data_IF_997147230047
#
_entry.id   IF_997147230047
#
_cell.length_a   1.000
_cell.length_b   1.000
_cell.length_c   1.000
_cell.angle_alpha   90.00
_cell.angle_beta   90.00
_cell.angle_gamma   90.00
#
_symmetry.space_group_name_H-M   'P 1'
#
loop_
_entity.id
_entity.type
_entity.pdbx_description
1 polymer ?
#
# COMPACT_ATOMS: atom_id res chain seq x y z
N UNK A 1 48.39 0.52 -4.28
CA UNK A 1 48.04 -0.57 -3.30
C UNK A 1 46.30 -0.38 -3.64
N UNK A 2 45.82 -1.87 -4.42
CA UNK A 2 44.62 -1.42 -5.25
C UNK A 2 43.71 -1.61 -4.16
N UNK A 3 42.32 -0.61 -4.43
CA UNK A 3 41.09 -0.89 -3.69
C UNK A 3 40.36 -2.23 -3.61
N UNK A 4 40.03 -2.09 -2.64
CA UNK A 4 38.84 -3.57 -2.08
C UNK A 4 38.08 -3.43 -3.05
N UNK A 5 37.38 -4.34 -3.71
CA UNK A 5 36.21 -4.52 -4.33
C UNK A 5 35.17 -4.60 -3.33
N UNK A 6 33.75 -4.51 -3.52
CA UNK A 6 32.91 -4.67 -2.64
C UNK A 6 32.63 -5.88 -2.15
N UNK A 7 32.03 -5.80 -0.86
CA UNK A 7 31.74 -6.89 -0.06
C UNK A 7 30.51 -7.75 -0.50
N UNK A 8 30.73 -9.10 -1.44
CA UNK A 8 29.55 -9.88 -1.61
C UNK A 8 28.60 -10.17 -0.33
N UNK A 9 27.53 -10.21 -0.36
CA UNK A 9 26.48 -10.89 0.16
C UNK A 9 25.35 -12.20 0.11
N UNK A 10 25.51 -13.06 0.62
CA UNK A 10 24.69 -14.28 0.30
C UNK A 10 23.76 -14.17 2.20
N UNK A 11 22.50 -14.43 2.16
CA UNK A 11 21.57 -15.08 3.18
C UNK A 11 21.07 -16.80 2.50
N UNK A 12 21.74 -17.27 3.68
CA UNK A 12 21.71 -18.85 3.94
C UNK A 12 20.11 -19.04 4.62
N UNK A 13 18.97 -19.20 4.11
CA UNK A 13 18.06 -19.30 4.82
C UNK A 13 17.57 -20.98 5.00
N UNK A 14 16.55 -21.00 5.69
CA UNK A 14 15.63 -22.48 5.67
C UNK A 14 16.66 -23.40 6.73
N UNK A 15 17.80 -22.50 7.70
CA UNK A 15 18.32 -23.12 8.54
C UNK A 15 17.29 -23.61 9.76
N UNK A 16 17.98 -25.21 10.30
CA UNK A 16 17.99 -25.78 11.58
C UNK A 16 18.07 -24.76 12.59
N UNK A 17 16.41 -24.26 13.67
CA UNK A 17 17.53 -23.40 14.38
C UNK A 17 18.40 -24.18 15.47
N UNK A 18 19.20 -23.40 16.42
CA UNK A 18 19.96 -24.01 17.19
C UNK A 18 21.18 -24.78 16.83
N UNK A 19 21.65 -24.65 15.13
CA UNK A 19 22.46 -25.88 14.99
C UNK A 19 23.85 -25.26 14.72
N UNK A 20 24.72 -25.95 15.02
CA UNK A 20 25.96 -24.90 14.09
C UNK A 20 26.16 -25.25 12.67
N UNK A 21 26.42 -24.05 12.00
CA UNK A 21 26.86 -24.29 10.46
C UNK A 21 28.15 -23.62 10.62
N UNK A 22 28.91 -24.75 9.40
CA UNK A 22 30.45 -24.16 8.71
C UNK A 22 30.21 -23.50 7.40
N UNK A 23 30.77 -22.35 7.11
CA UNK A 23 30.35 -22.00 5.54
C UNK A 23 31.58 -21.99 4.79
N UNK A 24 32.10 -22.39 3.35
CA UNK A 24 32.95 -21.98 2.65
C UNK A 24 32.72 -21.60 1.02
N UNK A 25 33.41 -19.74 0.89
CA UNK A 25 33.25 -19.56 -0.68
C UNK A 25 34.00 -19.86 -1.44
N UNK A 26 33.57 -20.06 -2.70
CA UNK A 26 34.77 -20.13 -3.40
C UNK A 26 34.78 -19.30 -4.87
N UNK A 27 35.21 -19.20 -5.96
CA UNK A 27 35.40 -18.06 -6.87
C UNK A 27 35.35 -18.97 -8.16
N UNK A 28 34.22 -18.33 -9.04
CA UNK A 28 34.53 -19.08 -10.29
C UNK A 28 34.96 -18.17 -11.46
N UNK A 29 35.98 -18.59 -12.21
CA UNK A 29 36.12 -17.75 -13.30
C UNK A 29 35.81 -18.82 -14.75
N UNK A 30 35.97 -18.34 -15.83
CA UNK A 30 36.03 -18.98 -17.00
C UNK A 30 36.96 -20.15 -17.26
N UNK A 31 38.01 -20.05 -16.68
CA UNK A 31 39.38 -20.97 -16.29
C UNK A 31 39.23 -21.58 -15.22
N UNK A 32 38.45 -21.48 -14.07
CA UNK A 32 38.54 -22.46 -12.72
C UNK A 32 37.97 -22.13 -12.01
N UNK A 33 37.73 -22.63 -10.67
CA UNK A 33 37.19 -22.17 -9.28
C UNK A 33 38.35 -21.95 -8.53
N UNK A 34 38.68 -20.94 -7.74
CA UNK A 34 39.92 -20.72 -6.55
C UNK A 34 40.07 -21.78 -5.65
N UNK A 35 40.69 -21.77 -4.78
CA UNK A 35 40.77 -22.35 -3.08
C UNK A 35 39.62 -22.03 -1.82
N UNK A 36 39.37 -22.79 -1.32
CA UNK A 36 38.09 -22.72 -0.43
C UNK A 36 38.81 -21.23 1.01
N UNK A 37 37.82 -20.08 0.80
CA UNK A 37 37.54 -19.56 1.93
C UNK A 37 36.46 -19.45 2.48
N UNK A 38 37.09 -19.85 4.59
CA UNK A 38 35.61 -20.87 5.26
C UNK A 38 36.07 -19.81 6.48
N UNK A 39 34.64 -19.67 7.20
CA UNK A 39 34.39 -19.34 8.31
C UNK A 39 33.11 -20.10 9.33
N UNK A 40 32.82 -20.00 10.32
CA UNK A 40 32.01 -21.09 11.37
C UNK A 40 31.35 -20.17 12.27
N UNK A 41 30.38 -20.12 12.18
CA UNK A 41 28.97 -19.78 13.38
C UNK A 41 28.04 -20.52 13.59
N UNK A 42 27.58 -20.28 14.99
CA UNK A 42 26.50 -21.06 15.52
C UNK A 42 25.53 -20.43 15.05
N UNK A 43 24.77 -21.03 14.55
CA UNK A 43 23.02 -20.57 14.16
C UNK A 43 22.26 -20.37 15.69
N UNK A 44 22.16 -19.67 16.17
CA UNK A 44 21.00 -19.56 17.52
C UNK A 44 20.26 -18.77 17.11
N UNK A 45 18.79 -18.70 16.85
CA UNK A 45 17.53 -18.08 16.02
C UNK A 45 17.86 -17.20 17.68
N UNK A 46 17.99 -16.02 17.12
CA UNK A 46 17.62 -14.91 18.39
C UNK A 46 16.23 -15.07 19.04
N UNK A 47 15.44 -14.60 19.96
CA UNK A 47 14.49 -14.22 20.75
C UNK A 47 14.82 -12.54 19.59
N UNK A 48 13.77 -11.84 19.01
CA UNK A 48 13.98 -10.41 18.59
C UNK A 48 14.68 -9.59 19.64
N UNK A 49 16.33 -8.64 18.65
CA UNK A 49 15.89 -7.51 19.13
C UNK A 49 16.42 -6.68 18.08
N UNK A 50 16.30 -5.15 18.39
CA UNK A 50 16.05 -4.51 17.31
C UNK A 50 17.48 -3.88 16.74
N UNK A 51 17.32 -2.90 15.69
CA UNK A 51 18.25 -2.40 14.57
C UNK A 51 19.58 -1.66 14.84
N UNK A 52 20.88 -1.74 14.33
CA UNK A 52 21.98 -0.53 14.54
C UNK A 52 22.70 -0.77 12.95
N UNK A 53 22.69 0.32 12.43
CA UNK A 53 24.27 1.05 11.25
C UNK A 53 25.08 0.36 10.85
N UNK A 54 25.32 0.39 9.63
CA UNK A 54 26.50 0.26 8.99
C UNK A 54 26.79 1.51 7.79
N UNK A 55 27.67 2.06 7.51
CA UNK A 55 27.93 3.62 6.47
C UNK A 55 27.96 3.10 5.20
N UNK A 56 27.91 3.90 4.36
CA UNK A 56 27.82 3.74 2.79
C UNK A 56 29.84 3.79 2.76
N UNK A 57 30.01 3.30 1.03
CA UNK A 57 30.99 4.03 0.33
C UNK A 57 30.66 4.38 -1.26
N UNK A 58 31.01 5.72 -1.85
CA UNK A 58 30.68 5.93 -3.05
C UNK A 58 31.78 5.18 -4.38
N UNK A 59 31.18 5.35 -5.00
CA UNK A 59 31.53 4.69 -6.85
C UNK A 59 32.83 5.45 -7.49
N UNK A 60 33.44 4.40 -8.13
CA UNK A 60 33.68 5.24 -9.59
C UNK A 60 34.50 3.50 -11.01
N UNK A 61 33.73 3.65 -11.83
CA UNK A 61 34.04 3.99 -13.06
C UNK A 61 35.33 2.54 -13.40
N UNK A 62 34.38 1.82 -15.16
CA UNK A 62 34.69 0.39 -15.38
C UNK A 62 35.72 1.02 -17.04
N UNK A 63 37.34 1.01 -17.23
CA UNK A 63 37.31 0.83 -18.49
C UNK A 63 38.72 0.14 -18.42
N UNK A 64 39.30 -1.10 -18.30
CA UNK A 64 40.33 -1.46 -19.22
C UNK A 64 39.94 -2.97 -19.74
N UNK A 65 40.27 -3.50 -20.84
CA UNK A 65 39.44 -4.81 -21.36
C UNK A 65 41.24 -5.55 -21.29
N UNK A 66 41.02 -6.38 -20.75
CA UNK A 66 42.22 -7.35 -20.71
C UNK A 66 42.24 -8.59 -22.04
N UNK A 67 42.97 -8.61 -23.11
CA UNK A 67 43.23 -9.28 -24.08
C UNK A 67 43.70 -10.77 -24.04
N UNK A 68 43.03 -11.55 -24.48
CA UNK A 68 43.54 -13.06 -23.85
C UNK A 68 45.00 -13.61 -24.57
N UNK A 69 45.83 -13.70 -23.92
CA UNK A 69 47.41 -14.09 -24.37
C UNK A 69 47.64 -15.31 -24.06
N UNK A 70 47.00 -16.26 -23.40
CA UNK A 70 46.93 -17.63 -22.65
C UNK A 70 47.88 -17.64 -21.68
N UNK A 71 47.59 -15.83 -20.57
CA UNK A 71 47.75 -15.90 -19.33
C UNK A 71 46.84 -16.50 -18.36
N UNK A 72 45.62 -16.50 -18.84
CA UNK A 72 45.03 -16.76 -17.60
C UNK A 72 44.64 -17.35 -16.97
N UNK A 73 44.42 -17.73 -15.36
CA UNK A 73 44.74 -18.60 -14.72
C UNK A 73 43.31 -18.39 -13.75
N UNK A 74 42.71 -19.98 -12.91
CA UNK A 74 41.84 -19.61 -11.89
C UNK A 74 41.64 -18.40 -10.48
N UNK A 75 40.94 -17.99 -9.87
CA UNK A 75 41.05 -16.71 -9.32
C UNK A 75 42.24 -17.12 -7.79
N UNK A 76 42.28 -15.84 -7.12
CA UNK A 76 42.51 -16.12 -6.00
C UNK A 76 40.89 -16.76 -4.62
N UNK A 77 41.78 -16.81 -3.21
CA UNK A 77 40.32 -16.70 -2.87
C UNK A 77 39.95 -15.93 -2.32
N UNK A 78 38.30 -16.11 -2.17
CA UNK A 78 37.50 -14.79 -1.44
C UNK A 78 38.34 -14.38 0.03
N UNK A 79 38.51 -13.37 -0.07
CA UNK A 79 38.92 -13.07 1.59
C UNK A 79 37.81 -12.42 2.71
N UNK A 80 38.32 -12.42 3.53
CA UNK A 80 37.73 -12.01 4.76
C UNK A 80 35.92 -12.19 5.16
N UNK A 81 35.70 -13.77 4.77
CA UNK A 81 34.30 -14.21 4.81
C UNK A 81 34.15 -14.13 6.72
N UNK A 82 32.70 -13.73 6.51
CA UNK A 82 32.57 -13.54 7.66
C UNK A 82 30.63 -14.07 7.91
N UNK A 83 30.33 -14.29 9.19
CA UNK A 83 29.34 -14.92 9.55
C UNK A 83 28.10 -13.77 10.36
N UNK A 84 27.07 -13.35 9.65
CA UNK A 84 25.79 -12.58 10.75
C UNK A 84 24.95 -13.09 11.11
N UNK A 85 23.58 -12.48 11.51
CA UNK A 85 22.38 -13.25 11.60
C UNK A 85 21.98 -12.03 10.80
N UNK A 86 20.42 -12.70 10.33
CA UNK A 86 19.79 -11.83 10.06
C UNK A 86 18.25 -11.99 10.33
N UNK A 87 17.51 -11.10 11.26
CA UNK A 87 16.58 -11.18 11.46
C UNK A 87 15.21 -11.66 10.37
N UNK A 88 14.29 -12.45 10.64
CA UNK A 88 12.75 -12.09 9.90
C UNK A 88 12.43 -10.73 9.94
N UNK A 89 11.86 -10.11 8.91
CA UNK A 89 11.06 -9.09 8.38
C UNK A 89 9.91 -9.68 8.04
N UNK A 90 8.78 -9.00 9.03
CA UNK A 90 7.49 -9.23 8.60
C UNK A 90 7.24 -8.58 7.62
N UNK A 91 6.05 -8.91 6.43
CA UNK A 91 5.62 -8.15 5.73
C UNK A 91 5.01 -7.48 6.37
N UNK A 92 4.87 -6.14 5.41
CA UNK A 92 3.63 -5.09 5.75
C UNK A 92 3.01 -4.28 4.55
N UNK A 93 1.54 -5.14 4.47
CA UNK A 93 0.92 -4.51 3.33
C UNK A 93 0.21 -3.16 3.36
N UNK A 94 -0.15 -2.10 2.91
CA UNK A 94 -0.72 -1.23 3.15
C UNK A 94 -2.29 -0.95 2.43
N UNK A 95 -3.46 -1.45 2.95
CA UNK A 95 -4.47 -1.21 2.27
C UNK A 95 -5.35 0.07 2.36
N UNK A 96 -5.46 0.53 1.31
CA UNK A 96 -5.98 2.09 1.17
C UNK A 96 -7.50 2.02 0.61
N UNK A 97 -8.30 2.55 1.56
CA UNK A 97 -9.46 2.89 0.67
C UNK A 97 -9.82 4.87 1.03
N UNK A 98 -9.93 5.01 -0.53
CA UNK A 98 -10.08 6.82 -0.21
C UNK A 98 -11.42 7.11 -1.20
N UNK A 99 -12.26 7.92 -1.05
CA UNK A 99 -13.15 8.43 -2.12
C UNK A 99 -12.73 9.83 -2.18
N UNK A 100 -12.42 10.42 -4.14
CA UNK A 100 -12.28 11.68 -4.23
C UNK A 100 -12.83 12.60 -3.45
N UNK A 101 -12.77 13.53 -2.75
CA UNK A 101 -13.89 14.37 -1.66
C UNK A 101 -14.84 14.71 -3.00
N UNK A 102 -16.24 14.48 -3.46
CA UNK A 102 -16.85 15.45 -3.97
C UNK A 102 -18.27 15.88 -3.24
N UNK A 103 -18.14 17.38 -3.54
CA UNK A 103 -19.13 17.68 -2.92
C UNK A 103 -21.12 17.46 -3.46
N UNK A 104 -21.25 17.39 -1.97
CA UNK A 104 -23.09 16.93 -2.83
C UNK A 104 -23.54 17.84 -3.54
N UNK A 105 -24.14 17.67 -4.54
CA UNK A 105 -25.06 18.72 -5.03
C UNK A 105 -26.47 19.26 -5.42
N UNK A 106 -27.32 19.62 -5.35
CA UNK A 106 -28.73 19.19 -5.37
C UNK A 106 -29.29 20.54 -6.24
N UNK A 107 -30.50 20.39 -6.93
CA UNK A 107 -30.66 21.66 -7.64
C UNK A 107 -32.59 21.70 -6.88
N UNK A 108 -32.45 23.02 -6.54
CA UNK A 108 -34.36 23.22 -6.58
C UNK A 108 -34.88 24.50 -7.09
N UNK A 109 -35.97 23.53 -8.15
CA UNK A 109 -36.47 24.47 -9.44
C UNK A 109 -37.63 24.73 -9.43
N UNK A 110 -38.44 26.43 -9.49
CA UNK A 110 -39.41 26.52 -9.49
C UNK A 110 -39.96 26.62 -11.09
N UNK A 111 -41.32 26.30 -11.42
CA UNK A 111 -41.89 26.22 -12.37
C UNK A 111 -43.56 26.17 -12.62
N UNK A 112 -43.73 27.28 -13.56
CA UNK A 112 -45.48 27.54 -13.74
C UNK A 112 -45.85 27.42 -15.31
N UNK A 113 -47.30 27.27 -15.83
CA UNK A 113 -47.84 27.54 -16.87
C UNK A 113 -47.55 28.94 -17.64
N UNK A 114 -47.53 29.72 -16.33
CA UNK A 114 -47.91 31.05 -16.82
C UNK A 114 -46.92 32.18 -15.65
N UNK A 115 -47.07 33.00 -15.22
CA UNK A 115 -46.16 34.08 -14.41
C UNK A 115 -45.91 33.32 -12.86
N UNK A 116 -44.79 33.04 -12.63
CA UNK A 116 -44.34 32.49 -11.03
C UNK A 116 -44.43 33.49 -10.31
N UNK A 117 -45.15 33.55 -9.44
CA UNK A 117 -45.39 34.14 -8.15
C UNK A 117 -45.16 33.63 -6.79
N UNK A 118 -44.86 34.05 -5.54
CA UNK A 118 -45.45 33.39 -3.95
C UNK A 118 -43.79 33.31 -3.20
N UNK A 119 -44.22 32.49 -2.91
CA UNK A 119 -43.14 31.44 -2.03
C UNK A 119 -42.90 29.93 -1.97
N UNK A 120 -41.90 29.32 -1.46
CA UNK A 120 -41.71 28.06 -1.35
C UNK A 120 -40.97 27.65 -0.25
N UNK A 121 -41.01 26.62 0.69
CA UNK A 121 -40.33 26.15 1.84
C UNK A 121 -39.51 25.13 1.61
N UNK A 122 -38.16 25.01 1.59
CA UNK A 122 -37.05 23.83 2.13
C UNK A 122 -37.23 23.12 3.76
N UNK A 123 -37.42 22.19 3.38
CA UNK A 123 -36.71 21.33 4.59
C UNK A 123 -35.85 20.02 4.58
N UNK A 124 -35.06 19.68 6.16
CA UNK A 124 -33.94 19.09 6.20
C UNK A 124 -34.02 18.66 7.33
N UNK A 125 -33.52 17.77 8.00
CA UNK A 125 -33.28 17.22 9.01
C UNK A 125 -34.84 17.35 9.82
N UNK A 126 -35.93 17.54 8.97
CA UNK A 126 -37.12 17.56 10.00
C UNK A 126 -37.54 18.91 10.41
N UNK A 127 -36.70 20.16 10.16
CA UNK A 127 -36.69 21.63 10.39
C UNK A 127 -37.16 22.18 9.00
N UNK A 128 -37.71 23.04 9.02
CA UNK A 128 -38.17 23.81 7.63
C UNK A 128 -37.99 25.51 7.79
N UNK A 129 -37.32 25.74 6.69
CA UNK A 129 -36.85 27.20 6.56
C UNK A 129 -38.40 28.19 6.52
N UNK A 130 -38.13 29.58 6.38
CA UNK A 130 -39.09 30.53 5.98
C UNK A 130 -39.59 30.21 4.77
N UNK A 131 -40.60 31.11 4.54
CA UNK A 131 -40.37 30.97 3.32
C UNK A 131 -39.99 31.63 1.94
N UNK A 132 -39.25 31.09 1.22
CA UNK A 132 -38.15 31.63 0.44
C UNK A 132 -39.01 32.01 -0.77
N UNK A 133 -38.75 33.54 -1.20
CA UNK A 133 -39.43 33.74 -2.41
C UNK A 133 -39.26 32.79 -3.72
N UNK A 134 -40.26 32.91 -4.56
CA UNK A 134 -39.66 32.40 -6.00
C UNK A 134 -38.30 32.87 -7.14
N UNK A 135 -38.42 34.17 -6.51
CA UNK A 135 -37.41 34.63 -7.46
C UNK A 135 -36.36 35.22 -6.63
N UNK A 136 -36.37 34.01 -5.18
CA UNK A 136 -35.09 34.38 -4.44
C UNK A 136 -33.55 34.86 -5.24
N UNK A 137 -32.48 35.61 -4.50
CA UNK A 137 -31.12 35.70 -4.92
C UNK A 137 -30.49 34.07 -4.22
N UNK A 138 -29.05 33.95 -4.77
CA UNK A 138 -28.69 32.98 -4.47
C UNK A 138 -28.68 33.11 -2.95
N UNK A 139 -28.11 33.93 -2.56
CA UNK A 139 -28.01 34.54 -0.83
C UNK A 139 -28.55 33.85 0.09
N UNK A 140 -29.96 34.60 -0.42
CA UNK A 140 -31.32 34.67 0.31
C UNK A 140 -31.68 33.13 0.65
N UNK A 141 -31.17 32.20 -0.47
CA UNK A 141 -31.85 30.58 -0.12
C UNK A 141 -30.37 29.68 0.49
N UNK A 142 -29.12 30.62 0.18
CA UNK A 142 -28.05 30.16 1.18
C UNK A 142 -28.54 29.74 2.46
N UNK A 143 -28.42 31.55 3.29
CA UNK A 143 -29.38 32.12 4.37
C UNK A 143 -30.22 31.25 5.13
N UNK A 144 -31.44 30.73 4.10
CA UNK A 144 -32.38 29.84 4.53
C UNK A 144 -31.93 28.49 4.88
N UNK A 145 -30.86 28.03 3.80
CA UNK A 145 -30.47 26.49 4.28
C UNK A 145 -29.82 26.09 5.31
N UNK A 146 -28.41 27.16 5.84
CA UNK A 146 -27.94 27.20 6.57
C UNK A 146 -28.76 27.72 8.25
N UNK A 147 -29.64 27.98 8.01
CA UNK A 147 -30.53 28.40 9.37
C UNK A 147 -31.26 26.63 9.65
N UNK A 148 -31.36 25.65 9.24
CA UNK A 148 -31.63 24.20 9.13
C UNK A 148 -30.53 23.63 10.10
N UNK A 149 -30.98 22.54 11.32
CA UNK A 149 -29.95 22.21 11.91
C UNK A 149 -29.18 20.84 11.16
N UNK A 150 -28.41 20.85 10.90
CA UNK A 150 -27.71 19.84 10.16
C UNK A 150 -27.19 20.52 8.36
N UNK A 151 -27.21 21.78 8.06
CA UNK A 151 -26.69 22.29 7.24
C UNK A 151 -25.85 23.47 7.28
N UNK A 152 -24.08 23.09 8.02
CA UNK A 152 -23.89 24.22 7.98
C UNK A 152 -23.25 25.32 7.56
N UNK A 153 -22.85 24.69 6.05
CA UNK A 153 -22.34 25.68 4.91
C UNK A 153 -22.47 24.85 3.44
N UNK A 154 -23.43 25.72 2.90
CA UNK A 154 -23.75 25.71 1.30
C UNK A 154 -22.86 26.41 0.45
N UNK A 155 -22.77 26.04 -0.49
CA UNK A 155 -22.45 27.56 -2.08
C UNK A 155 -23.67 27.07 -2.84
N UNK A 156 -24.64 28.55 -2.61
CA UNK A 156 -25.67 28.54 -4.00
C UNK A 156 -25.69 29.37 -5.26
N UNK A 157 -25.93 28.70 -6.14
CA UNK A 157 -25.95 29.55 -7.48
C UNK A 157 -27.05 29.53 -7.83
N UNK A 158 -27.37 30.86 -8.37
CA UNK A 158 -29.02 30.33 -9.65
C UNK A 158 -28.80 31.01 -10.38
N UNK A 159 -29.64 29.59 -11.48
CA UNK A 159 -30.08 30.22 -13.00
C UNK A 159 -30.41 31.65 -13.71
N UNK A 160 -30.24 31.93 -14.68
CA UNK A 160 -31.45 32.88 -15.52
C UNK A 160 -33.04 32.20 -15.28
N UNK A 161 -34.31 33.15 -15.31
CA UNK A 161 -35.46 32.63 -15.34
C UNK A 161 -35.65 32.59 -16.07
N UNK A 162 -36.76 31.18 -16.75
CA UNK A 162 -37.32 31.07 -17.40
C UNK A 162 -38.23 32.23 -17.88
N UNK A 163 -39.17 31.60 -19.06
CA UNK A 163 -39.99 33.30 -19.68
C UNK A 163 -41.06 33.35 -18.73
N UNK A 164 -41.70 32.13 -17.58
CA UNK A 164 -42.60 32.55 -16.72
C UNK A 164 -42.54 32.74 -15.44
N UNK A 165 -40.41 33.30 -15.47
CA UNK A 165 -40.29 33.85 -14.02
C UNK A 165 -39.38 33.10 -12.97
N UNK A 166 -39.49 31.13 -13.47
CA UNK A 166 -39.11 30.34 -12.81
C UNK A 166 -37.75 30.71 -12.96
N UNK A 167 -36.83 29.79 -11.70
CA UNK A 167 -35.29 29.73 -11.34
C UNK A 167 -34.47 28.50 -10.56
N UNK A 168 -33.84 27.67 -11.31
CA UNK A 168 -32.80 26.69 -10.72
C UNK A 168 -31.77 27.37 -9.74
N UNK A 169 -32.09 26.34 -8.80
CA UNK A 169 -31.22 27.27 -7.51
C UNK A 169 -30.03 25.81 -7.83
N UNK A 170 -28.80 26.03 -7.77
CA UNK A 170 -28.05 24.83 -7.71
C UNK A 170 -27.18 25.05 -6.63
N UNK A 171 -27.39 24.07 -5.28
CA UNK A 171 -26.50 24.03 -3.93
C UNK A 171 -25.87 23.08 -3.72
N UNK A 172 -24.63 23.39 -3.47
CA UNK A 172 -22.99 22.40 -3.27
C UNK A 172 -23.25 22.73 -1.59
N UNK A 173 -23.56 21.32 -0.98
CA UNK A 173 -22.71 20.86 -0.12
C UNK A 173 -21.60 21.12 0.62
N UNK A 174 -21.09 21.87 1.46
CA UNK A 174 -19.73 21.86 2.02
C UNK A 174 -19.62 21.31 3.14
N UNK A 175 -20.77 21.74 3.88
CA UNK A 175 -20.34 20.81 5.31
C UNK A 175 -22.11 20.75 5.43
N UNK A 176 -22.57 19.40 5.56
CA UNK A 176 -22.46 18.40 5.71
C UNK A 176 -21.22 17.92 4.40
N UNK A 177 -20.14 17.41 4.88
CA UNK A 177 -19.45 16.26 3.51
C UNK A 177 -20.25 15.39 3.39
N UNK A 178 -19.71 14.56 2.56
CA UNK A 178 -20.23 13.01 1.83
C UNK A 178 -21.60 13.34 1.22
N UNK A 179 -22.69 11.83 1.37
CA UNK A 179 -23.50 12.28 0.62
C UNK A 179 -24.73 13.15 1.91
N UNK A 180 -25.62 14.36 1.04
CA UNK A 180 -26.59 14.80 1.34
C UNK A 180 -28.00 14.00 1.24
N UNK A 181 -29.30 14.10 2.04
CA UNK A 181 -30.29 12.97 1.59
C UNK A 181 -30.81 14.38 1.05
N UNK A 182 -31.70 14.26 -0.41
CA UNK A 182 -32.29 15.40 -0.88
C UNK A 182 -33.48 16.06 -0.31
N UNK A 183 -33.02 17.42 -0.31
CA UNK A 183 -33.78 18.75 0.45
C UNK A 183 -35.81 18.31 0.13
N UNK A 184 -36.60 18.57 0.83
CA UNK A 184 -37.86 18.41 0.63
C UNK A 184 -38.07 19.82 0.28
N UNK A 185 -39.13 19.78 -0.68
CA UNK A 185 -39.41 21.39 -1.03
C UNK A 185 -41.08 21.30 -1.02
N UNK A 186 -41.73 22.34 -0.73
CA UNK A 186 -42.96 22.76 -0.69
C UNK A 186 -43.57 24.24 -1.56
N UNK A 187 -44.44 23.73 -2.02
CA UNK A 187 -44.69 24.98 -3.27
C UNK A 187 -45.87 25.05 -2.69
N UNK A 188 -46.59 25.13 -2.49
CA UNK A 188 -47.90 25.63 -2.03
C UNK A 188 -48.27 26.87 -1.93
N UNK A 189 -47.57 27.37 -1.73
CA UNK A 189 -47.59 29.03 -1.25
C UNK A 189 -47.05 29.31 -2.77
N UNK A 190 -46.87 29.00 -3.61
CA UNK A 190 -46.79 29.67 -4.96
C UNK A 190 -47.65 29.77 -6.11
N UNK A 191 -47.83 30.44 -6.48
CA UNK A 191 -48.91 31.51 -7.34
C UNK A 191 -48.57 31.24 -8.96
N UNK A 192 -49.33 31.01 -9.87
CA UNK A 192 -49.08 31.01 -11.52
C UNK A 192 -50.22 28.96 -11.74
N UNK A 193 -50.40 29.51 -12.98
CA UNK A 193 -51.52 28.27 -13.36
C UNK A 193 -50.24 26.83 -13.29
N UNK A 194 -50.30 26.02 -12.75
CA UNK A 194 -49.67 24.68 -12.40
C UNK A 194 -48.62 24.67 -11.96
N UNK A 195 -48.31 25.97 -10.69
CA UNK A 195 -47.07 26.27 -10.18
C UNK A 195 -46.58 25.11 -9.54
N UNK A 196 -45.39 24.83 -9.30
CA UNK A 196 -44.59 23.65 -8.88
C UNK A 196 -42.96 23.90 -8.62
N UNK A 197 -42.55 23.27 -7.28
CA UNK A 197 -41.26 23.44 -6.87
C UNK A 197 -40.78 21.74 -7.09
N UNK A 198 -39.68 21.46 -7.62
CA UNK A 198 -39.21 20.25 -7.37
C UNK A 198 -37.84 20.45 -7.41
N UNK A 199 -37.10 19.24 -6.15
CA UNK A 199 -35.50 19.00 -5.91
C UNK A 199 -35.23 17.97 -6.47
N UNK A 200 -33.51 17.65 -6.89
CA UNK A 200 -33.30 16.53 -7.19
C UNK A 200 -31.72 16.64 -7.37
N UNK A 201 -31.08 15.80 -6.93
CA UNK A 201 -29.58 15.14 -6.51
C UNK A 201 -28.90 15.55 -8.24
N UNK A 202 -28.18 16.31 -8.47
CA UNK A 202 -27.30 16.40 -9.62
C UNK A 202 -25.97 15.50 -9.50
N UNK A 203 -25.31 15.31 -8.04
CA UNK A 203 -23.56 15.23 -7.86
C UNK A 203 -24.14 14.58 -6.43
N UNK A 204 -23.76 13.27 -6.23
CA UNK A 204 -23.92 12.59 -4.66
C UNK A 204 -22.53 12.91 -4.16
N UNK A 205 -22.73 12.90 -2.99
CA UNK A 205 -21.37 13.52 -2.73
C UNK A 205 -20.37 12.18 -1.68
N UNK A 206 -19.54 12.27 -1.82
CA UNK A 206 -18.04 10.86 -1.33
C UNK A 206 -18.61 10.51 0.00
N UNK A 207 -19.77 9.57 0.40
CA UNK A 207 -20.03 8.59 1.11
C UNK A 207 -19.40 7.02 0.30
N UNK A 208 -18.33 6.49 1.21
CA UNK A 208 -17.93 5.34 0.79
C UNK A 208 -18.59 4.56 1.75
N UNK A 209 -19.07 3.39 1.14
CA UNK A 209 -20.42 2.60 1.91
C UNK A 209 -20.20 1.12 1.20
N UNK A 210 -20.44 0.10 1.42
CA UNK A 210 -20.71 -1.32 1.40
C UNK A 210 -19.84 -2.06 1.55
N UNK A 211 -18.86 -3.04 0.98
CA UNK A 211 -18.47 -4.07 1.49
C UNK A 211 -16.80 -4.20 0.36
N UNK A 212 -15.54 -4.77 0.65
CA UNK A 212 -14.72 -5.40 -0.06
C UNK A 212 -14.52 -6.63 0.22
N UNK A 213 -14.05 -7.37 -0.65
CA UNK A 213 -12.75 -8.54 -0.28
C UNK A 213 -11.27 -8.44 -0.72
N UNK A 214 -10.58 -9.48 -0.37
CA UNK A 214 -9.34 -9.56 -0.38
C UNK A 214 -9.29 -10.64 -0.77
N UNK A 215 -8.14 -11.65 -1.76
CA UNK A 215 -8.00 -12.28 -2.48
C UNK A 215 -6.19 -12.58 -1.82
N UNK A 216 -5.96 -13.34 -1.29
CA UNK A 216 -4.87 -13.94 -1.00
C UNK A 216 -4.53 -15.53 -1.07
N UNK A 217 -3.44 -15.81 -2.38
CA UNK A 217 -3.26 -17.31 -2.75
C UNK A 217 -3.96 -17.83 -3.15
N UNK A 218 -5.14 -17.06 -4.30
CA UNK A 218 -6.25 -18.15 -4.61
C UNK A 218 -7.52 -18.32 -3.79
N UNK A 219 -7.74 -17.57 -2.34
CA UNK A 219 -8.91 -17.93 -1.70
C UNK A 219 -9.26 -16.04 -1.46
N UNK A 220 -10.59 -16.31 -0.90
CA UNK A 220 -11.30 -14.67 -1.27
C UNK A 220 -11.92 -14.54 0.19
N UNK A 221 -11.51 -13.82 0.86
CA UNK A 221 -12.72 -13.82 2.61
C UNK A 221 -13.60 -13.46 2.30
N UNK A 222 -14.98 -13.69 3.04
CA UNK A 222 -15.66 -12.80 3.38
C UNK A 222 -15.96 -11.21 2.66
N UNK A 223 -16.98 -10.94 2.56
CA UNK A 223 -17.67 -9.35 2.32
C UNK A 223 -17.05 -8.90 3.52
N UNK A 224 -15.95 -7.92 3.35
CA UNK A 224 -15.93 -6.86 4.44
C UNK A 224 -16.41 -5.60 4.29
N UNK A 225 -17.14 -5.17 5.17
CA UNK A 225 -17.68 -3.48 5.01
C UNK A 225 -16.52 -2.84 5.11
N UNK A 226 -16.93 -1.76 4.75
CA UNK A 226 -15.73 -0.64 4.08
C UNK A 226 -15.20 -0.28 5.24
N UNK A 227 -16.05 -0.13 6.52
CA UNK A 227 -15.52 0.60 7.77
C UNK A 227 -15.36 -0.62 8.85
N UNK A 228 -14.94 -1.34 8.26
CA UNK A 228 -15.02 -2.25 9.34
C UNK A 228 -13.75 -2.33 10.38
N UNK A 229 -14.06 -2.84 11.56
CA UNK A 229 -12.46 -2.29 12.19
C UNK A 229 -11.58 -3.57 12.05
N UNK A 230 -10.36 -3.54 13.05
CA UNK A 230 -9.40 -4.07 12.39
C UNK A 230 -9.15 -5.35 12.72
N UNK A 231 -9.60 -6.21 13.98
CA UNK A 231 -9.97 -7.26 14.35
C UNK A 231 -11.17 -7.90 13.57
N UNK A 232 -12.00 -7.09 13.03
CA UNK A 232 -12.62 -7.58 11.65
C UNK A 232 -12.31 -7.97 10.43
N UNK A 233 -10.89 -7.58 10.05
CA UNK A 233 -10.68 -7.47 9.15
C UNK A 233 -9.51 -8.45 9.29
N UNK A 234 -8.64 -8.69 10.16
CA UNK A 234 -8.05 -9.62 11.03
C UNK A 234 -8.25 -11.13 10.89
N UNK A 235 -9.61 -11.09 11.39
CA UNK A 235 -10.39 -12.77 11.27
C UNK A 235 -11.18 -12.88 10.09
N UNK A 236 -11.07 -12.38 8.97
CA UNK A 236 -11.77 -12.17 7.58
C UNK A 236 -10.39 -12.81 7.16
N UNK A 237 -8.92 -12.15 7.22
CA UNK A 237 -7.75 -13.00 6.59
C UNK A 237 -7.53 -13.81 7.33
N UNK A 238 -7.38 -14.39 8.67
CA UNK A 238 -7.24 -15.46 9.28
C UNK A 238 -8.07 -16.59 9.10
N UNK A 239 -9.27 -16.95 8.78
CA UNK A 239 -10.45 -17.60 8.03
C UNK A 239 -9.72 -17.99 6.36
N UNK A 240 -9.11 -18.02 5.77
CA UNK A 240 -8.71 -18.41 4.72
C UNK A 240 -7.24 -19.32 4.89
N UNK A 241 -7.49 -20.85 4.06
CA UNK A 241 -6.61 -21.71 4.75
C UNK A 241 -5.31 -21.49 4.38
N UNK A 242 -4.67 -20.54 3.45
CA UNK A 242 -3.53 -20.32 3.72
C UNK A 242 -3.07 -19.26 4.61
N UNK A 243 -3.57 -18.97 5.11
CA UNK A 243 -3.01 -17.70 5.75
C UNK A 243 -3.24 -18.12 7.64
N UNK A 244 -1.94 -18.50 8.54
CA UNK A 244 -1.49 -18.85 9.32
C UNK A 244 -2.32 -17.94 10.76
N UNK A 245 -1.48 -16.32 10.68
CA UNK A 245 -1.87 -15.32 11.67
C UNK A 245 -1.19 -14.25 10.79
N UNK A 246 -2.23 -12.95 10.68
CA UNK A 246 -1.56 -11.45 10.66
C UNK A 246 -1.89 -10.51 12.13
N UNK A 247 -1.45 -9.75 12.09
CA UNK A 247 -1.80 -8.79 12.83
C UNK A 247 -2.32 -7.16 11.88
N UNK A 248 -3.22 -6.38 12.30
CA UNK A 248 -3.95 -5.36 11.86
C UNK A 248 -4.04 -3.93 12.45
N UNK A 249 -3.59 -3.29 11.72
CA UNK A 249 -3.76 -2.07 12.62
C UNK A 249 -4.72 -1.13 11.30
N UNK A 250 -5.72 -0.19 11.94
CA UNK A 250 -6.20 0.73 11.05
C UNK A 250 -6.24 1.86 11.56
N UNK A 251 -6.19 2.74 10.70
CA UNK A 251 -5.80 4.43 10.64
C UNK A 251 -6.82 4.88 9.50
N UNK A 252 -7.25 6.28 9.95
CA UNK A 252 -8.27 6.98 9.39
C UNK A 252 -9.38 6.68 9.76
N UNK A 253 -10.50 8.04 9.16
CA UNK A 253 -11.77 8.04 9.18
C UNK A 253 -12.42 7.71 7.76
N UNK A 254 -14.22 7.34 8.34
CA UNK A 254 -14.79 7.62 6.79
C UNK A 254 -14.85 8.57 6.12
N UNK A 255 -14.14 9.58 5.86
CA UNK A 255 -14.66 10.69 5.86
C UNK A 255 -13.35 11.56 5.39
N UNK A 256 -12.44 10.78 5.26
CA UNK A 256 -11.16 11.56 5.22
C UNK A 256 -10.05 9.94 4.26
N UNK A 257 -10.78 9.09 3.87
CA UNK A 257 -9.90 7.79 3.83
C UNK A 257 -9.99 6.91 4.45
N UNK A 258 -9.85 5.38 4.73
CA UNK A 258 -9.52 4.44 5.62
C UNK A 258 -8.28 3.68 5.21
N UNK A 259 -7.48 3.51 6.36
CA UNK A 259 -5.80 2.62 5.81
C UNK A 259 -5.97 1.04 6.73
N UNK A 260 -5.48 0.66 6.22
CA UNK A 260 -5.48 -0.70 7.12
C UNK A 260 -4.17 -1.60 6.74
N UNK A 261 -3.09 -1.60 7.90
CA UNK A 261 -1.69 -2.06 8.27
C UNK A 261 -2.03 -3.65 8.28
N UNK A 262 -1.68 -4.75 7.49
CA UNK A 262 -1.37 -5.85 7.37
C UNK A 262 -0.21 -6.20 7.66
N UNK A 263 0.37 -6.95 8.62
CA UNK A 263 1.49 -7.30 9.17
C UNK A 263 0.96 -9.24 8.82
N UNK A 264 2.38 -9.76 8.04
CA UNK A 264 1.99 -10.99 7.96
C UNK A 264 3.17 -11.79 8.82
N UNK A 265 2.30 -12.48 10.37
CA UNK A 265 2.97 -12.25 11.30
C UNK A 265 3.22 -13.93 11.82
N UNK A 266 2.48 -14.90 10.74
CA UNK A 266 2.45 -16.55 10.84
C UNK A 266 3.43 -16.97 10.09
N UNK A 267 3.85 -17.95 10.68
CA UNK A 267 4.91 -18.77 10.31
C UNK A 267 5.27 -19.71 9.45
N UNK A 268 3.73 -19.57 8.52
CA UNK A 268 3.42 -20.30 7.26
C UNK A 268 3.98 -19.29 6.48
N UNK A 269 3.67 -17.64 6.46
CA UNK A 269 4.11 -16.42 6.08
C UNK A 269 4.89 -15.70 6.25
N UNK A 270 6.15 -16.84 6.77
CA UNK A 270 7.63 -15.90 6.56
C UNK A 270 8.11 -15.47 5.09
N UNK A 271 8.72 -14.70 5.48
CA UNK A 271 9.50 -13.81 3.58
C UNK A 271 8.54 -12.78 3.27
N UNK A 272 8.91 -12.93 1.81
CA UNK A 272 8.15 -12.16 0.81
C UNK A 272 6.93 -12.63 0.90
N UNK A 273 5.81 -11.99 0.83
CA UNK A 273 4.36 -12.22 0.78
C UNK A 273 3.76 -11.65 -1.01
N UNK A 274 3.21 -12.29 -1.30
CA UNK A 274 1.98 -11.96 -2.61
C UNK A 274 1.40 -10.62 -2.18
N UNK A 275 1.21 -10.17 -3.22
CA UNK A 275 0.48 -8.88 -2.68
C UNK A 275 -1.07 -9.11 -2.57
N UNK A 276 -2.39 -8.43 -1.81
CA UNK A 276 -3.00 -8.81 -1.54
C UNK A 276 -3.84 -8.09 -2.65
N UNK A 277 -4.75 -8.79 -3.81
CA UNK A 277 -5.97 -8.62 -4.53
C UNK A 277 -6.81 -8.57 -3.50
N UNK A 278 -7.30 -6.98 -4.07
CA UNK A 278 -8.66 -6.03 -3.53
C UNK A 278 -10.18 -6.03 -4.70
N UNK A 279 -10.55 -6.26 -4.14
CA UNK A 279 -11.91 -6.76 -4.99
C UNK A 279 -13.26 -5.16 -4.79
N UNK A 280 -12.87 -4.07 -5.14
CA UNK A 280 -13.88 -3.14 -4.60
C UNK A 280 -15.21 -2.83 -5.20
N UNK A 281 -15.89 -4.28 -6.04
CA UNK A 281 -17.26 -3.83 -6.50
C UNK A 281 -17.93 -3.83 -5.75
N UNK A 282 -18.49 -3.64 -4.59
CA UNK A 282 -19.51 -3.82 -3.71
C UNK A 282 -18.95 -2.35 -2.80
N UNK A 283 -18.47 -1.39 -3.20
CA UNK A 283 -17.83 -0.68 -2.24
C UNK A 283 -18.47 0.88 -3.08
N UNK A 284 -19.21 1.06 -2.22
CA UNK A 284 -20.07 2.47 -3.28
C UNK A 284 -19.61 3.58 -2.56
N UNK A 285 -20.11 4.91 -3.31
CA UNK A 285 -19.19 6.40 -3.26
C UNK A 285 -18.70 7.08 -4.63
N UNK A 286 -19.06 8.27 -4.94
CA UNK A 286 -18.08 8.79 -6.12
C UNK A 286 -16.95 8.92 -5.75
N UNK A 287 -16.34 8.19 -7.27
CA UNK A 287 -14.74 8.63 -6.88
C UNK A 287 -14.16 7.64 -5.91
N UNK A 288 -14.71 6.75 -5.17
CA UNK A 288 -14.11 5.44 -4.68
C UNK A 288 -12.58 5.01 -5.29
N UNK A 289 -11.68 4.47 -4.54
CA UNK A 289 -10.51 3.68 -5.27
C UNK A 289 -9.96 2.51 -3.69
N UNK A 290 -9.96 1.31 -4.19
CA UNK A 290 -9.05 1.05 -2.99
C UNK A 290 -8.02 0.03 -3.53
N UNK A 291 -6.68 0.69 -2.41
CA UNK A 291 -5.53 0.07 -3.35
C UNK A 291 -4.51 -0.67 -2.07
N UNK A 292 -3.99 -1.88 -2.57
CA UNK A 292 -3.07 -2.11 -1.65
C UNK A 292 -1.49 -1.99 -1.92
N UNK A 293 -0.80 -1.68 -1.25
CA UNK A 293 0.41 -1.81 -1.27
C UNK A 293 1.74 -2.28 -0.45
N UNK A 294 2.41 -3.18 -0.73
CA UNK A 294 3.31 -3.68 0.31
C UNK A 294 4.15 -2.33 0.43
N UNK A 295 4.53 -1.86 1.30
CA UNK A 295 5.18 -1.33 2.28
C UNK A 295 6.40 -1.49 2.88
N UNK A 296 6.36 -2.98 3.35
CA UNK A 296 7.83 -3.78 3.96
C UNK A 296 7.96 -4.95 3.35
N UNK A 297 8.93 -5.16 2.63
CA UNK A 297 8.99 -6.56 2.03
C UNK A 297 9.33 -7.12 2.96
N UNK A 298 8.84 -8.49 2.64
CA UNK A 298 9.40 -10.08 3.97
C UNK A 298 10.51 -10.30 3.43
N UNK A 299 11.08 -10.66 4.70
CA UNK A 299 12.70 -11.30 4.57
C UNK A 299 12.55 -12.59 5.29
N UNK A 300 13.05 -14.08 5.35
CA UNK A 300 13.28 -14.70 5.58
C UNK A 300 14.50 -14.64 6.92
N UNK A 301 14.15 -14.99 8.60
CA UNK A 301 15.75 -15.13 8.95
C UNK A 301 16.45 -16.22 8.28
N UNK A 302 17.84 -15.70 8.74
CA UNK A 302 18.85 -16.63 7.56
C UNK A 302 20.24 -16.49 8.39
N UNK A 303 21.13 -17.31 7.70
CA UNK A 303 23.08 -16.61 8.40
C UNK A 303 23.32 -15.69 7.32
N UNK A 304 23.80 -14.80 7.46
CA UNK A 304 24.37 -13.95 6.39
C UNK A 304 25.57 -14.22 6.09
N UNK A 305 26.58 -14.61 5.06
CA UNK A 305 27.68 -14.51 4.32
C UNK A 305 28.02 -13.18 3.97
N UNK A 306 29.06 -12.54 4.06
CA UNK A 306 29.90 -11.39 3.85
C UNK A 306 30.96 -12.30 3.40
N UNK A 307 31.59 -11.80 2.29
CA UNK A 307 32.94 -11.81 1.92
C UNK A 307 33.47 -10.74 0.80
N UNK A 308 34.99 -10.91 0.99
CA UNK A 308 35.18 -9.30 -0.01
C UNK A 308 36.20 -10.79 -1.13
N UNK A 309 35.32 -9.96 -2.33
CA UNK A 309 36.16 -10.18 -3.77
C UNK A 309 37.80 -10.98 -3.62
N UNK A 310 38.05 -11.69 -4.64
CA UNK A 310 39.48 -12.22 -4.56
C UNK A 310 40.36 -11.26 -4.97
N UNK A 311 41.48 -11.39 -4.54
CA UNK A 311 42.91 -10.11 -4.28
C UNK A 311 43.23 -10.37 -5.88
N UNK A 312 42.79 -11.35 -6.60
CA UNK A 312 42.73 -11.86 -7.87
C UNK A 312 42.36 -12.14 -8.60
N UNK A 313 41.50 -12.17 -9.74
CA UNK A 313 40.61 -13.03 -10.68
C UNK A 313 41.02 -13.59 -11.41
N UNK A 314 42.34 -13.48 -11.73
CA UNK A 314 43.36 -14.77 -12.44
C UNK A 314 43.54 -14.30 -13.97
N UNK A 315 42.86 -13.01 -14.24
CA UNK A 315 42.82 -12.48 -15.18
C UNK A 315 41.80 -12.71 -15.94
N UNK A 316 40.91 -13.11 -15.95
CA UNK A 316 39.24 -13.23 -16.10
C UNK A 316 38.24 -13.11 -15.33
N UNK A 317 37.21 -12.45 -15.62
CA UNK A 317 36.33 -11.94 -14.87
C UNK A 317 35.98 -12.86 -14.05
N UNK A 318 35.34 -13.27 -12.67
CA UNK A 318 34.15 -14.08 -11.72
C UNK A 318 33.15 -14.10 -12.49
N UNK A 319 32.79 -15.45 -12.51
CA UNK A 319 31.39 -15.42 -13.27
C UNK A 319 30.22 -15.45 -12.08
N UNK A 320 30.97 -16.34 -10.98
CA UNK A 320 30.11 -16.00 -9.69
C UNK A 320 30.97 -17.05 -8.61
N UNK A 321 30.15 -17.52 -7.21
CA UNK A 321 30.77 -17.61 -6.25
C UNK A 321 30.19 -18.58 -5.88
N UNK A 322 30.43 -19.77 -5.63
CA UNK A 322 30.10 -20.98 -4.79
C UNK A 322 29.94 -21.04 -3.18
N UNK A 323 28.95 -20.71 -2.47
CA UNK A 323 28.69 -20.86 -1.27
C UNK A 323 28.06 -22.12 -0.49
N UNK A 324 28.78 -22.76 0.06
CA UNK A 324 28.22 -24.28 1.06
C UNK A 324 28.16 -23.70 2.30
N UNK A 325 27.40 -24.69 2.56
CA UNK A 325 27.08 -24.58 4.12
C UNK A 325 26.82 -26.37 4.89
N UNK A 326 27.56 -26.79 5.66
CA UNK A 326 26.67 -27.52 6.34
C UNK A 326 27.30 -27.98 7.68
N UNK A 327 26.60 -29.02 8.60
CA UNK A 327 26.73 -28.95 10.45
C UNK A 327 27.79 -29.53 10.92
N UNK A 328 28.72 -29.86 10.22
CA UNK A 328 29.95 -30.50 10.24
C UNK A 328 31.18 -29.88 9.31
N UNK A 329 32.10 -29.65 10.04
CA UNK A 329 33.09 -28.54 9.32
C UNK A 329 33.84 -29.37 8.81
N UNK A 330 34.16 -30.96 7.90
CA UNK A 330 34.07 -31.55 6.98
C UNK A 330 33.27 -31.66 6.19
N UNK A 331 32.51 -30.99 6.09
CA UNK A 331 31.24 -30.88 5.07
C UNK A 331 30.89 -32.20 4.62
N UNK A 332 30.73 -32.75 5.50
CA UNK A 332 30.31 -34.80 5.37
C UNK A 332 29.30 -34.92 6.14
N UNK A 333 28.41 -34.06 6.76
CA UNK A 333 27.58 -34.65 7.94
C UNK A 333 26.27 -35.18 7.21
N UNK A 334 26.23 -34.79 5.76
CA UNK A 334 24.48 -35.41 5.16
C UNK A 334 23.79 -34.05 4.97
N UNK A 335 23.54 -33.56 5.56
CA UNK A 335 22.98 -32.21 5.00
C UNK A 335 23.45 -30.76 4.68
N UNK A 336 24.31 -31.21 3.89
CA UNK A 336 24.81 -29.90 3.24
C UNK A 336 24.13 -29.47 2.15
N UNK A 337 24.45 -28.06 2.30
CA UNK A 337 23.65 -27.22 0.86
C UNK A 337 24.97 -26.25 0.36
N UNK A 338 24.43 -25.72 -0.87
CA UNK A 338 25.43 -25.20 -1.84
C UNK A 338 24.21 -24.67 -2.81
N UNK A 339 25.08 -23.40 -2.69
CA UNK A 339 24.71 -21.69 -3.64
C UNK A 339 25.29 -21.19 -4.45
N UNK A 340 24.81 -21.26 -6.18
CA UNK A 340 25.62 -19.92 -6.99
C UNK A 340 25.24 -18.94 -7.23
N UNK A 341 25.91 -17.92 -5.97
CA UNK A 341 25.94 -16.60 -6.29
C UNK A 341 26.37 -15.44 -6.94
N UNK A 342 25.63 -14.92 -8.26
CA UNK A 342 26.15 -14.47 -9.08
C UNK A 342 27.37 -12.92 -9.01
N UNK A 343 28.36 -13.29 -9.69
CA UNK A 343 29.52 -12.08 -9.33
C UNK A 343 28.33 -10.61 -9.70
N UNK A 344 27.46 -10.92 -10.59
CA UNK A 344 26.70 -9.41 -10.56
C UNK A 344 25.82 -8.87 -9.73
N UNK A 345 25.32 -9.80 -8.70
CA UNK A 345 24.83 -9.42 -7.83
C UNK A 345 25.57 -9.80 -6.40
N UNK A 346 26.70 -9.73 -6.44
CA UNK A 346 27.94 -9.56 -4.92
C UNK A 346 28.09 -8.01 -5.11
N UNK A 347 27.63 -7.19 -5.80
CA UNK A 347 27.99 -5.66 -5.24
C UNK A 347 26.77 -5.10 -4.70
N UNK A 348 25.67 -5.62 -4.41
CA UNK A 348 24.30 -5.24 -3.82
C UNK A 348 24.45 -4.59 -2.27
N UNK A 349 24.64 -3.50 -2.00
CA UNK A 349 24.50 -3.08 -0.26
C UNK A 349 23.52 -3.66 0.26
N UNK A 350 24.65 -4.12 1.49
CA UNK A 350 22.93 -4.68 2.78
C UNK A 350 22.20 -3.48 3.12
N UNK A 351 21.68 -4.08 3.41
CA UNK A 351 19.93 -3.63 3.71
C UNK A 351 19.71 -4.32 5.31
#
# INVERSE_FOLDING_TARGET
TAGAACAACFLIDNLTPDTRYYVKVVAVNGHGSSGEASADRLFTAPACATNGDCAACEECDADEQCVDDGTCTAPDAPQNVALGYSAAVHEVQLIELYATATEEVQTITTSADDAVGGSFTVSFGGETTAGIAFDAAAADVEAALEALSGITDVVVTVGAADAEGGRTWTVSFTDPAGDVSLVTVDGASLTGTNAAVTAATVTEGSALGGTFTLTFDGETTADVAFDAAAATLEASLEALSTVDDVDVTRTGDAAGGLAFSVTFTGAQLAGDQPELVADDTGVTGAGKELLVNTMVQGAPAGLSVSFDAPTSDGGDAITHYVVDWDTAATFDSGSEGTADVSAATAGAACA
#
